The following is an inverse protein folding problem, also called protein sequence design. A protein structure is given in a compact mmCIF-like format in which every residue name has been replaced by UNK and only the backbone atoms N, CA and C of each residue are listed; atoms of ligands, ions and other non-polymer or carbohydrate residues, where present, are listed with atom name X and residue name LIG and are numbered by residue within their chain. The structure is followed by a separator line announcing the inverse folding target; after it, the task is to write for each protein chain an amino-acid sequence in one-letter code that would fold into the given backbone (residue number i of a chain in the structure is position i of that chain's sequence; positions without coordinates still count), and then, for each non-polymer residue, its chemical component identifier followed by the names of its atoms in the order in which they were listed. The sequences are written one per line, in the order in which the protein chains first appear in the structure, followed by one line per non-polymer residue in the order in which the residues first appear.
data_IF_361924137062
#
_entry.id   IF_361924137062
#
_cell.length_a   1.000
_cell.length_b   1.000
_cell.length_c   1.000
_cell.angle_alpha   90.00
_cell.angle_beta   90.00
_cell.angle_gamma   90.00
#
_symmetry.space_group_name_H-M   'P 1'
#
loop_
_entity.id
_entity.type
_entity.pdbx_description
1 polymer ?
#
# COMPACT_ATOMS: atom_id res chain seq x y z
N UNK A 1 3.46 -2.21 1.75
CA UNK A 1 3.35 -1.65 1.10
C UNK A 1 3.79 -1.49 0.01
N UNK A 2 3.84 -0.76 -1.11
CA UNK A 2 4.57 0.08 -1.73
C UNK A 2 4.48 1.16 -2.90
N UNK A 3 5.07 1.97 -3.50
CA UNK A 3 4.61 3.10 -4.37
C UNK A 3 5.52 3.26 -5.77
N UNK A 4 5.28 3.45 -6.53
CA UNK A 4 6.20 3.65 -7.83
C UNK A 4 5.91 5.04 -8.52
N UNK A 5 7.28 5.72 -8.21
CA UNK A 5 7.40 6.85 -8.45
C UNK A 5 7.72 7.11 -10.41
N UNK A 6 7.00 8.25 -11.42
CA UNK A 6 7.35 8.19 -12.27
C UNK A 6 8.42 8.96 -13.29
N UNK A 7 9.26 9.21 -11.52
CA UNK A 7 10.40 10.13 -11.75
C UNK A 7 11.25 10.27 -10.61
N UNK A 8 12.31 10.40 -10.95
CA UNK A 8 13.67 10.73 -9.97
C UNK A 8 13.35 11.68 -9.03
N UNK A 9 12.63 11.26 -7.95
CA UNK A 9 12.59 12.10 -6.59
C UNK A 9 14.00 12.76 -5.86
N UNK A 10 13.56 14.05 -5.23
CA UNK A 10 14.83 15.03 -4.21
C UNK A 10 14.41 14.80 -2.95
N UNK A 11 12.92 14.71 -3.01
CA UNK A 11 12.42 14.10 -1.76
C UNK A 11 11.32 13.63 -1.88
N UNK A 12 10.96 12.50 -1.01
CA UNK A 12 9.71 11.87 -0.68
C UNK A 12 8.89 11.89 0.54
N UNK A 13 8.30 12.33 0.99
CA UNK A 13 7.21 11.87 2.49
C UNK A 13 6.37 11.36 1.90
N UNK A 14 5.92 10.38 3.64
CA UNK A 14 4.89 8.99 3.00
C UNK A 14 3.75 9.59 4.31
N UNK A 15 2.36 9.67 3.52
CA UNK A 15 1.51 10.08 5.12
C UNK A 15 0.72 8.61 4.59
N UNK A 16 0.35 8.45 5.89
CA UNK A 16 -0.59 7.17 6.89
C UNK A 16 -1.87 7.67 6.84
N UNK A 17 -2.80 7.46 6.36
CA UNK A 17 -4.30 8.00 6.11
C UNK A 17 -5.12 6.63 6.80
N UNK A 18 -5.62 7.13 7.66
CA UNK A 18 -7.21 6.32 7.91
C UNK A 18 -7.91 7.05 7.10
N UNK A 19 -8.49 5.61 6.51
CA UNK A 19 -9.16 5.60 5.95
C UNK A 19 -10.76 5.39 6.25
N UNK A 20 -11.09 4.98 7.24
CA UNK A 20 -12.45 5.08 7.93
C UNK A 20 -12.63 6.38 8.28
N UNK A 21 -11.59 7.41 8.70
CA UNK A 21 -11.85 8.92 9.46
C UNK A 21 -12.74 9.53 8.43
N UNK A 22 -14.16 10.12 8.19
CA UNK A 22 -15.36 10.94 7.10
C UNK A 22 -13.96 12.22 6.83
N UNK A 23 -13.22 12.29 8.10
CA UNK A 23 -12.37 13.69 7.67
C UNK A 23 -11.27 13.82 7.04
N UNK A 24 -11.31 13.71 5.70
CA UNK A 24 -9.76 13.70 5.04
C UNK A 24 -8.24 14.42 5.26
N UNK A 25 -8.59 15.94 6.10
CA UNK A 25 -7.75 16.83 6.32
C UNK A 25 -7.47 16.55 7.61
N UNK A 26 -7.68 15.38 8.57
CA UNK A 26 -7.63 15.12 10.00
C UNK A 26 -7.28 13.73 9.87
N UNK A 27 -7.03 13.01 9.07
CA UNK A 27 -6.75 11.61 9.02
C UNK A 27 -5.35 11.07 8.77
N UNK A 28 -4.48 11.85 8.39
CA UNK A 28 -3.22 11.72 8.20
C UNK A 28 -2.65 11.48 10.48
N UNK A 29 -2.14 9.88 9.80
CA UNK A 29 -2.02 9.33 11.45
C UNK A 29 -0.62 9.42 12.01
N UNK A 30 0.37 8.90 10.56
CA UNK A 30 1.87 8.97 10.89
C UNK A 30 2.09 9.36 9.73
N UNK A 31 3.63 9.74 9.54
CA UNK A 31 4.62 10.42 8.30
C UNK A 31 5.76 9.62 8.36
N UNK A 32 5.80 9.21 7.62
CA UNK A 32 7.28 8.37 7.11
C UNK A 32 8.10 9.44 6.31
N UNK A 33 9.08 10.41 6.71
CA UNK A 33 9.93 11.40 6.34
C UNK A 33 11.25 10.75 5.86
N UNK A 34 11.52 11.19 4.46
CA UNK A 34 12.53 10.55 4.04
C UNK A 34 12.87 9.33 3.35
N UNK A 35 11.41 9.25 2.96
CA UNK A 35 11.15 8.13 2.60
C UNK A 35 12.18 7.17 0.64
N UNK A 36 12.90 6.13 0.63
CA UNK A 36 13.23 5.96 -0.75
C UNK A 36 12.48 6.50 -1.74
N UNK A 37 13.63 7.67 -2.44
CA UNK A 37 13.62 8.04 -3.99
C UNK A 37 13.72 8.13 -5.23
N UNK A 38 14.39 6.74 -5.27
CA UNK A 38 14.57 6.13 -6.53
C UNK A 38 13.45 5.81 -7.56
N UNK A 39 13.89 6.27 -8.81
CA UNK A 39 12.87 6.24 -10.20
C UNK A 39 12.42 4.57 -9.63
N UNK A 40 10.41 4.02 -9.90
CA UNK A 40 10.26 3.28 -10.18
C UNK A 40 9.73 2.51 -9.08
N UNK A 41 10.08 1.18 -8.58
CA UNK A 41 9.02 0.66 -7.77
C UNK A 41 9.46 0.81 -6.19
N UNK A 42 9.10 1.53 -5.39
CA UNK A 42 9.44 1.44 -3.58
C UNK A 42 9.02 0.74 -2.56
N UNK A 43 9.55 -0.24 -2.18
CA UNK A 43 8.55 -0.87 -1.06
C UNK A 43 8.89 -0.07 0.34
N UNK A 44 7.37 -0.19 0.94
CA UNK A 44 7.74 0.49 2.64
C UNK A 44 6.73 -0.55 3.03
N UNK A 45 7.30 -0.54 4.47
CA UNK A 45 6.93 -1.37 5.64
C UNK A 45 6.60 0.03 6.80
N UNK A 46 5.37 -0.46 7.63
CA UNK A 46 4.75 0.83 8.51
C UNK A 46 4.57 -0.27 9.48
N UNK A 47 4.94 0.26 10.39
CA UNK A 47 5.10 -0.45 11.96
C UNK A 47 3.70 -0.77 12.13
N UNK A 48 2.50 -0.22 11.82
CA UNK A 48 1.26 0.05 13.04
C UNK A 48 1.30 1.22 14.22
N UNK A 49 2.17 1.92 14.03
CA UNK A 49 1.69 2.88 14.97
C UNK A 49 1.48 4.47 14.37
N UNK A 50 1.06 5.49 14.87
CA UNK A 50 1.03 6.97 14.49
C UNK A 50 2.15 7.40 15.00
N UNK A 51 1.51 8.63 14.98
CA UNK A 51 2.51 9.53 14.92
C UNK A 51 2.95 9.89 16.66
N UNK A 52 2.63 9.56 17.44
CA UNK A 52 3.05 9.62 19.17
C UNK A 52 3.95 8.13 19.48
N UNK A 53 3.61 7.37 18.54
CA UNK A 53 4.50 5.83 18.62
C UNK A 53 3.20 5.01 18.99
N UNK A 54 2.18 5.49 19.20
CA UNK A 54 0.84 4.59 19.95
C UNK A 54 0.52 3.39 18.88
N UNK A 55 0.06 2.73 18.64
CA UNK A 55 -0.28 1.44 18.11
C UNK A 55 -1.91 1.47 17.61
N UNK A 56 -2.39 1.74 16.28
CA UNK A 56 -3.68 1.83 15.81
C UNK A 56 -4.14 0.31 15.51
N UNK A 57 -5.74 0.40 15.08
CA UNK A 57 -6.52 -0.91 15.19
C UNK A 57 -5.63 -1.68 13.66
N UNK A 58 -4.78 -2.75 14.31
CA UNK A 58 -4.65 -3.43 13.29
C UNK A 58 -5.41 -3.75 12.17
N UNK A 59 -7.12 -4.25 12.37
CA UNK A 59 -8.17 -4.02 11.35
C UNK A 59 -8.70 -2.84 10.57
N UNK A 60 -7.88 -1.96 11.15
CA UNK A 60 -8.66 -0.57 10.41
C UNK A 60 -7.66 -0.72 9.29
N UNK A 61 -8.75 0.25 8.03
CA UNK A 61 -8.44 0.50 6.45
C UNK A 61 -7.69 1.25 6.27
N UNK A 62 -6.28 1.62 6.02
CA UNK A 62 -5.14 2.77 5.74
C UNK A 62 -4.67 2.82 4.60
N UNK A 63 -4.44 4.16 3.85
CA UNK A 63 -4.24 4.34 2.78
C UNK A 63 -2.52 4.87 2.81
N UNK A 64 -2.29 5.09 1.66
CA UNK A 64 -1.02 5.33 1.42
C UNK A 64 -0.85 6.43 0.39
N UNK A 65 -0.76 7.88 1.20
CA UNK A 65 -0.43 8.79 0.54
C UNK A 65 1.38 9.17 -0.04
N UNK A 66 1.54 9.70 -0.96
CA UNK A 66 2.99 10.15 -1.67
C UNK A 66 3.40 11.49 -1.76
N UNK A 67 4.15 11.99 -1.08
CA UNK A 67 4.57 13.47 -1.24
C UNK A 67 5.82 13.48 -1.65
N UNK A 68 5.78 13.44 -3.39
CA UNK A 68 7.28 13.20 -3.96
C UNK A 68 7.75 14.69 -4.72
N UNK A 69 8.75 15.52 -4.73
CA UNK A 69 9.08 16.21 -5.54
C UNK A 69 10.28 16.39 -5.89
N UNK A 70 10.81 16.77 -7.21
CA UNK A 70 12.23 16.58 -7.62
C UNK A 70 13.29 17.86 -7.42
N UNK A 71 13.98 17.79 -7.85
CA UNK A 71 15.44 19.28 -7.08
C UNK A 71 14.45 20.88 -7.69
N UNK A 72 13.49 21.01 -8.37
CA UNK A 72 13.28 22.08 -8.93
C UNK A 72 11.92 22.68 -7.87
N UNK A 73 11.56 21.16 -7.10
CA UNK A 73 10.07 21.34 -5.75
C UNK A 73 8.85 20.90 -6.88
N UNK A 74 9.14 20.80 -8.14
CA UNK A 74 8.32 19.84 -8.88
C UNK A 74 7.39 18.77 -8.54
N UNK A 75 6.24 18.30 -8.43
CA UNK A 75 5.35 17.64 -7.94
C UNK A 75 5.89 16.16 -8.91
N UNK A 76 6.25 15.10 -8.25
CA UNK A 76 6.40 13.62 -8.89
C UNK A 76 5.17 12.87 -8.92
N UNK A 77 4.52 12.32 -9.70
CA UNK A 77 3.31 11.07 -9.66
C UNK A 77 3.82 10.05 -9.20
N UNK A 78 3.28 9.42 -8.39
CA UNK A 78 3.16 7.95 -7.57
C UNK A 78 2.18 7.21 -7.68
N UNK A 79 2.22 6.24 -8.28
CA UNK A 79 0.97 5.36 -7.81
C UNK A 79 1.43 4.42 -6.53
N UNK A 80 0.64 3.99 -6.02
CA UNK A 80 0.70 2.90 -4.53
C UNK A 80 -0.39 1.86 -4.76
N UNK A 81 0.14 0.94 -3.88
CA UNK A 81 -0.42 -0.50 -4.12
C UNK A 81 0.14 -1.18 -3.13
N UNK A 82 -1.10 -2.18 -2.83
CA UNK A 82 -0.26 -3.26 -1.83
C UNK A 82 -0.22 -4.42 -2.26
N UNK A 83 0.61 -5.58 -1.21
CA UNK A 83 0.13 -7.07 -1.55
C UNK A 83 -0.03 -7.70 -0.79
N UNK A 84 -1.32 -8.70 -0.25
CA UNK A 84 -1.65 -9.60 0.25
C UNK A 84 -2.34 -10.92 -0.30
N UNK A 85 -2.74 -11.83 0.68
CA UNK A 85 -3.55 -13.44 -0.13
C UNK A 85 -4.82 -12.71 -0.72
N UNK A 86 -4.58 -13.51 -2.00
CA UNK A 86 -6.02 -12.95 -2.66
C UNK A 86 -6.53 -14.96 -2.09
N UNK A 87 -8.19 -14.53 -1.47
CA UNK A 87 -8.93 -15.33 -0.82
C UNK A 87 -9.94 -16.05 -1.82
N UNK A 88 -10.84 -14.72 -2.32
CA UNK A 88 -12.18 -14.90 -3.57
C UNK A 88 -11.94 -14.43 -4.37
N UNK A 89 -12.76 -14.82 -5.59
CA UNK A 89 -13.39 -13.91 -6.57
C UNK A 89 -14.59 -13.57 -6.43
N UNK A 90 -15.00 -12.75 -6.69
CA UNK A 90 -16.15 -12.43 -6.52
C UNK A 90 -17.20 -11.71 -7.67
N UNK A 91 -18.17 -11.94 -8.26
CA UNK A 91 -19.22 -11.04 -9.29
C UNK A 91 -20.22 -10.23 -8.41
N UNK A 92 -19.88 -8.87 -8.46
CA UNK A 92 -20.66 -7.90 -8.11
C UNK A 92 -21.01 -6.57 -9.11
N UNK A 93 -22.12 -6.79 -9.60
CA UNK A 93 -23.08 -6.25 -10.74
C UNK A 93 -22.72 -6.53 -11.88
N UNK A 94 -21.58 -7.04 -11.62
CA UNK A 94 -21.36 -7.15 -12.94
C UNK A 94 -19.67 -7.19 -13.21
N UNK A 95 -18.70 -6.77 -12.06
CA UNK A 95 -17.55 -6.16 -12.02
C UNK A 95 -16.84 -7.80 -11.45
N UNK A 96 -15.88 -8.38 -11.68
CA UNK A 96 -14.91 -9.10 -11.09
C UNK A 96 -13.80 -8.68 -10.07
N UNK A 97 -14.34 -8.93 -8.34
CA UNK A 97 -13.73 -8.40 -7.63
C UNK A 97 -13.18 -9.35 -6.71
N UNK A 98 -11.61 -9.13 -6.70
CA UNK A 98 -11.06 -9.91 -6.05
C UNK A 98 -10.99 -9.46 -4.69
N UNK A 99 -11.30 -10.64 -3.39
CA UNK A 99 -11.01 -10.28 -2.24
C UNK A 99 -9.35 -10.70 -1.52
N UNK A 100 -8.71 -9.49 -1.41
CA UNK A 100 -7.24 -9.59 -0.58
C UNK A 100 -7.20 -8.76 0.95
N UNK A 101 -7.04 -9.44 1.81
CA UNK A 101 -7.26 -9.22 2.99
C UNK A 101 -8.63 -8.49 3.39
N UNK A 102 -9.65 -9.35 2.70
CA UNK A 102 -10.64 -8.68 3.05
C UNK A 102 -11.04 -7.37 2.98
N UNK A 103 -10.17 -6.87 1.82
CA UNK A 103 -10.48 -5.41 0.41
C UNK A 103 -10.79 -6.43 -0.40
N UNK A 104 -12.32 -6.04 -0.99
CA UNK A 104 -12.33 -6.10 -2.34
C UNK A 104 -11.78 -5.25 -3.26
N UNK A 105 -11.15 -5.85 -4.00
CA UNK A 105 -10.03 -5.49 -5.28
C UNK A 105 -10.54 -5.52 -6.59
N UNK A 106 -10.99 -4.82 -7.35
CA UNK A 106 -11.57 -4.84 -8.75
C UNK A 106 -10.16 -5.49 -9.78
N UNK A 107 -10.63 -7.26 -10.19
CA UNK A 107 -9.62 -7.69 -10.95
C UNK A 107 -8.66 -6.88 -11.93
N UNK A 108 -9.22 -5.62 -12.39
CA UNK A 108 -8.28 -4.64 -13.40
C UNK A 108 -7.37 -3.61 -12.58
N UNK A 109 -7.56 -3.84 -11.36
CA UNK A 109 -6.37 -3.01 -10.46
C UNK A 109 -5.41 -3.74 -10.40
N UNK A 110 -5.55 -5.59 -10.23
CA UNK A 110 -3.81 -6.37 -9.91
C UNK A 110 -3.18 -5.88 -10.95
N UNK A 111 -1.93 -5.77 -10.42
CA UNK A 111 -0.95 -5.60 -11.02
C UNK A 111 -0.56 -6.97 -11.22
N UNK A 112 -0.20 -7.78 -10.45
CA UNK A 112 0.93 -9.00 -10.75
C UNK A 112 0.52 -9.94 -9.71
N UNK A 113 0.14 -11.36 -10.00
CA UNK A 113 0.35 -12.07 -8.97
C UNK A 113 1.38 -13.01 -8.82
N UNK A 114 1.91 -13.88 -7.44
CA UNK A 114 3.39 -14.82 -7.61
C UNK A 114 2.46 -16.24 -6.41
N UNK A 115 3.11 -17.17 -7.21
CA UNK A 115 2.61 -18.01 -6.14
C UNK A 115 3.39 -18.33 -5.28
N UNK A 116 3.07 -18.34 -3.97
CA UNK A 116 3.95 -18.84 -2.78
C UNK A 116 4.83 -20.25 -3.07
N UNK A 117 6.11 -20.31 -2.87
CA UNK A 117 6.68 -21.62 -2.60
C UNK A 117 5.60 -23.08 -1.36
N UNK A 118 5.43 -23.88 -2.29
CA UNK A 118 4.80 -24.69 -1.23
C UNK A 118 5.75 -25.59 -1.06
N UNK A 119 5.76 -25.54 0.53
CA UNK A 119 6.76 -26.46 1.21
C UNK A 119 6.07 -27.66 1.53
N UNK A 120 6.72 -28.70 0.45
CA UNK A 120 6.57 -29.99 0.32
C UNK A 120 6.76 -30.94 1.87
N UNK A 121 6.28 -31.00 2.97
CA UNK A 121 6.77 -31.86 3.55
C UNK A 121 6.55 -33.29 2.99
N UNK A 122 8.00 -33.69 2.97
CA UNK A 122 7.80 -35.13 2.57
C UNK A 122 7.16 -36.47 3.57
N UNK A 123 5.94 -37.27 3.46
CA UNK A 123 5.96 -38.41 3.77
C UNK A 123 6.92 -39.20 4.01
N UNK A 124 7.92 -39.69 5.36
CA UNK A 124 8.37 -40.64 5.30
C UNK A 124 7.31 -41.74 5.28
N UNK A 125 7.56 -42.64 4.21
CA UNK A 125 6.96 -44.15 4.42
C UNK A 125 7.95 -44.97 5.42
#
# INVERSE_FOLDING_TARGET
MFYNLAGKASKVDLDIIDATNPNPNSNVISTLEGAPNELGTNRIFWDGTDKNGEPVDLNGSYKLRVRARDINDNQINADVGFSGVAQELRNTGGELMLMVNDQAVPLTSIIATRTRPQTVIPITQ
#
